data_IF_391496380316
#
_entry.id   IF_391496380316
#
_cell.length_a   1.000
_cell.length_b   1.000
_cell.length_c   1.000
_cell.angle_alpha   90.00
_cell.angle_beta   90.00
_cell.angle_gamma   90.00
#
_symmetry.space_group_name_H-M   'P 1'
#
loop_
_entity.id
_entity.type
_entity.pdbx_description
1 polymer ?
#
# COMPACT_ATOMS: atom_id res chain seq x y z
N UNK A 1 -7.19 -52.43 17.60
CA UNK A 1 -6.62 -50.81 17.38
C UNK A 1 -5.34 -51.18 16.39
N UNK A 2 -4.55 -52.21 15.96
CA UNK A 2 -3.40 -52.61 15.22
C UNK A 2 -3.73 -51.94 13.12
N UNK A 3 -5.07 -52.42 12.79
CA UNK A 3 -5.47 -52.24 11.32
C UNK A 3 -5.28 -50.47 11.17
N UNK A 4 -6.23 -49.92 12.76
CA UNK A 4 -5.80 -48.39 12.07
C UNK A 4 -4.89 -47.26 11.82
N UNK A 5 -3.80 -48.01 12.53
CA UNK A 5 -2.23 -47.29 11.99
C UNK A 5 -1.92 -47.61 10.87
N UNK A 6 -2.44 -48.79 10.19
CA UNK A 6 -1.49 -49.57 9.01
C UNK A 6 -2.42 -48.52 7.25
N UNK A 7 -3.23 -48.13 8.05
CA UNK A 7 -4.10 -47.63 7.09
C UNK A 7 -4.00 -46.00 7.09
N UNK A 8 -3.61 -45.29 8.22
CA UNK A 8 -2.80 -44.06 8.48
C UNK A 8 -1.54 -43.87 8.04
N UNK A 9 -0.51 -44.95 8.21
CA UNK A 9 0.45 -44.47 7.63
C UNK A 9 0.60 -45.19 5.81
N UNK A 10 -0.53 -45.60 5.26
CA UNK A 10 -0.23 -46.05 3.65
C UNK A 10 -0.90 -44.64 3.25
N UNK A 11 -1.94 -43.84 4.20
CA UNK A 11 -2.53 -42.54 3.61
C UNK A 11 -1.30 -41.32 3.94
N UNK A 12 -0.27 -41.16 4.51
CA UNK A 12 0.78 -40.56 5.14
C UNK A 12 1.72 -40.55 3.66
N UNK A 13 2.25 -42.31 3.30
CA UNK A 13 3.30 -42.27 2.64
C UNK A 13 2.77 -42.07 1.05
N UNK A 14 1.31 -42.41 0.58
CA UNK A 14 0.83 -42.11 -0.73
C UNK A 14 0.39 -40.40 -0.18
N UNK A 15 0.13 -39.81 0.61
CA UNK A 15 0.22 -38.13 0.62
C UNK A 15 1.26 -37.74 0.52
N UNK A 16 3.17 -38.31 0.96
CA UNK A 16 4.31 -37.44 0.80
C UNK A 16 4.39 -38.07 0.01
N UNK A 17 4.45 -38.89 -1.04
CA UNK A 17 4.56 -39.84 -2.71
C UNK A 17 4.27 -38.62 -3.56
N UNK A 18 2.90 -37.88 -3.61
CA UNK A 18 2.33 -37.19 -3.99
C UNK A 18 2.78 -35.91 -3.74
N UNK A 19 3.32 -35.28 -2.56
CA UNK A 19 3.71 -34.41 -2.50
C UNK A 19 5.45 -34.25 -2.83
N UNK A 20 6.08 -35.29 -3.08
CA UNK A 20 7.52 -35.00 -3.23
C UNK A 20 7.49 -34.81 -4.97
N UNK A 21 6.26 -35.71 -5.79
CA UNK A 21 5.80 -35.58 -7.08
C UNK A 21 5.73 -34.19 -7.40
N UNK A 22 4.92 -33.81 -6.52
CA UNK A 22 4.44 -32.12 -7.07
C UNK A 22 4.96 -31.51 -7.09
N UNK A 23 6.53 -31.86 -5.84
CA UNK A 23 7.91 -30.56 -5.46
C UNK A 23 8.49 -30.90 -7.31
N UNK A 24 8.51 -32.25 -7.52
CA UNK A 24 9.69 -32.57 -8.66
C UNK A 24 9.37 -31.71 -10.20
N UNK A 25 8.16 -31.97 -10.70
CA UNK A 25 7.11 -31.08 -10.84
C UNK A 25 7.19 -29.98 -11.05
N UNK A 26 6.94 -29.46 -9.86
CA UNK A 26 7.30 -27.86 -9.68
C UNK A 26 8.68 -26.88 -9.96
N UNK A 27 9.38 -28.27 -9.77
CA UNK A 27 11.07 -27.63 -9.70
C UNK A 27 11.68 -27.79 -11.45
N UNK A 28 11.06 -29.09 -11.67
CA UNK A 28 11.29 -29.20 -13.22
C UNK A 28 10.30 -27.71 -14.35
N UNK A 29 8.89 -27.19 -14.00
CA UNK A 29 8.38 -26.54 -14.22
C UNK A 29 9.03 -24.96 -14.30
N UNK A 30 9.48 -24.94 -13.18
CA UNK A 30 10.26 -23.70 -12.62
C UNK A 30 11.63 -23.44 -13.34
N UNK A 31 12.37 -24.49 -13.50
CA UNK A 31 13.85 -24.15 -13.88
C UNK A 31 14.14 -23.56 -15.15
N UNK A 32 13.19 -24.47 -16.03
CA UNK A 32 13.18 -23.66 -17.54
C UNK A 32 12.49 -22.27 -17.48
N UNK A 33 10.91 -22.12 -16.63
CA UNK A 33 10.46 -21.06 -17.31
C UNK A 33 9.66 -21.50 -18.38
N UNK A 34 7.98 -20.83 -18.55
CA UNK A 34 7.19 -21.44 -19.51
C UNK A 34 7.92 -20.55 -20.51
N UNK A 35 7.52 -21.40 -21.83
CA UNK A 35 7.84 -20.70 -23.26
C UNK A 35 6.54 -20.40 -24.26
N UNK A 36 5.33 -20.68 -23.45
CA UNK A 36 4.22 -20.22 -24.05
C UNK A 36 3.26 -19.51 -23.21
N UNK A 37 2.17 -19.23 -23.39
CA UNK A 37 0.85 -19.07 -22.67
C UNK A 37 0.15 -19.73 -22.18
N UNK A 38 -0.10 -20.88 -23.03
CA UNK A 38 -0.22 -22.67 -22.60
C UNK A 38 0.44 -23.03 -21.37
N UNK A 39 1.65 -22.98 -21.08
CA UNK A 39 2.33 -23.34 -20.33
C UNK A 39 2.48 -22.77 -19.22
N UNK A 40 2.30 -21.37 -19.04
CA UNK A 40 2.29 -20.11 -18.53
C UNK A 40 0.77 -20.59 -18.00
N UNK A 41 -0.02 -20.98 -18.64
CA UNK A 41 -1.66 -21.27 -17.66
C UNK A 41 -1.70 -22.46 -17.25
N UNK A 42 -1.02 -23.37 -17.65
CA UNK A 42 -0.76 -24.55 -16.64
C UNK A 42 -0.06 -24.46 -15.49
N UNK A 43 1.24 -23.21 -15.62
CA UNK A 43 1.65 -23.15 -14.14
C UNK A 43 0.55 -22.11 -13.24
N UNK A 44 -0.34 -21.04 -13.55
CA UNK A 44 -0.95 -20.64 -12.76
C UNK A 44 -2.05 -21.69 -12.22
N UNK A 45 -2.77 -22.54 -12.96
CA UNK A 45 -3.84 -23.51 -12.28
C UNK A 45 -2.90 -24.73 -11.65
N UNK A 46 -2.27 -24.92 -11.88
CA UNK A 46 -1.00 -25.80 -11.02
C UNK A 46 -0.89 -24.40 -8.97
N UNK A 47 -0.36 -23.29 -9.42
CA UNK A 47 -0.17 -22.71 -8.59
C UNK A 47 -1.79 -22.30 -7.56
N UNK A 48 -2.76 -22.57 -7.94
CA UNK A 48 -4.53 -22.26 -7.56
C UNK A 48 -4.47 -23.87 -6.75
N UNK A 49 -3.81 -24.62 -6.66
CA UNK A 49 -4.37 -26.29 -6.41
C UNK A 49 -2.92 -26.17 -5.34
N UNK A 50 -1.52 -26.32 -5.51
CA UNK A 50 -0.51 -25.92 -4.25
C UNK A 50 -0.90 -25.22 -3.30
N UNK A 51 -1.71 -25.13 -2.17
CA UNK A 51 -1.57 -24.69 -0.98
C UNK A 51 -0.70 -25.21 -0.03
N UNK A 52 0.26 -24.46 0.62
CA UNK A 52 0.88 -24.82 1.51
C UNK A 52 2.01 -26.33 1.39
N UNK A 53 2.05 -26.57 0.21
CA UNK A 53 3.17 -28.02 -0.14
C UNK A 53 4.76 -27.85 0.31
N UNK A 54 4.69 -26.59 -0.61
CA UNK A 54 6.66 -25.96 -0.26
C UNK A 54 6.52 -24.84 -0.19
N UNK A 55 7.60 -24.85 0.86
CA UNK A 55 7.93 -23.55 1.65
C UNK A 55 8.26 -22.39 0.17
N UNK A 56 8.96 -23.41 -0.55
CA UNK A 56 9.95 -22.19 -1.14
C UNK A 56 9.24 -21.83 -2.80
N UNK A 57 7.92 -22.23 -2.74
CA UNK A 57 7.14 -22.52 -4.08
C UNK A 57 6.71 -21.28 -4.53
N UNK A 58 6.62 -20.30 -3.57
CA UNK A 58 5.86 -19.07 -3.96
C UNK A 58 7.37 -18.08 -4.72
N UNK A 59 8.32 -18.21 -3.57
CA UNK A 59 9.31 -18.06 -4.46
C UNK A 59 9.45 -17.71 -5.32
N UNK A 60 9.85 -19.52 -6.28
CA UNK A 60 9.72 -19.97 -7.58
C UNK A 60 8.73 -19.59 -8.34
N UNK A 61 7.63 -19.55 -8.15
CA UNK A 61 6.78 -19.03 -9.15
C UNK A 61 6.73 -17.44 -9.23
N UNK A 62 6.44 -17.07 -8.26
CA UNK A 62 6.41 -15.06 -8.70
C UNK A 62 7.89 -15.06 -9.25
N UNK A 63 9.16 -15.05 -9.06
CA UNK A 63 10.09 -15.24 -10.19
C UNK A 63 10.44 -15.56 -11.05
N UNK A 64 9.69 -16.95 -11.39
CA UNK A 64 9.62 -16.97 -12.61
C UNK A 64 8.60 -16.37 -14.00
N UNK A 65 7.71 -16.32 -13.48
CA UNK A 65 6.41 -15.72 -14.23
C UNK A 65 6.53 -14.07 -13.92
N UNK A 66 7.39 -14.08 -13.14
CA UNK A 66 7.80 -12.49 -13.52
C UNK A 66 8.98 -12.04 -14.41
N UNK A 67 9.76 -13.18 -14.61
CA UNK A 67 10.57 -13.06 -15.74
C UNK A 67 9.66 -13.29 -17.01
N UNK A 68 8.88 -13.96 -17.00
CA UNK A 68 8.01 -14.08 -18.68
C UNK A 68 6.97 -13.18 -18.65
N UNK A 69 6.90 -12.57 -18.03
CA UNK A 69 5.74 -11.50 -18.06
C UNK A 69 6.34 -10.50 -18.76
N UNK A 70 7.89 -10.05 -18.10
CA UNK A 70 8.03 -9.20 -18.58
C UNK A 70 9.44 -9.17 -19.44
N UNK A 71 9.57 -10.36 -20.19
CA UNK A 71 10.01 -10.95 -21.74
C UNK A 71 9.16 -11.19 -22.50
N UNK A 72 7.89 -11.57 -22.53
CA UNK A 72 6.71 -11.52 -23.21
C UNK A 72 6.86 -9.95 -23.78
N UNK A 73 6.10 -10.79 -25.51
CA UNK A 73 5.96 -9.23 -26.82
C UNK A 73 7.43 -8.70 -26.91
N UNK A 74 8.35 -8.94 -26.51
CA UNK A 74 9.60 -8.15 -26.82
C UNK A 74 9.83 -6.94 -25.87
N UNK A 75 9.23 -6.82 -24.79
CA UNK A 75 8.80 -5.90 -23.96
C UNK A 75 10.21 -5.19 -23.51
N UNK A 76 11.26 -5.84 -23.58
CA UNK A 76 12.40 -5.36 -23.13
C UNK A 76 12.43 -5.50 -21.79
N UNK A 77 12.16 -6.27 -20.99
CA UNK A 77 11.55 -5.83 -19.24
C UNK A 77 9.98 -4.67 -19.13
N UNK A 78 9.76 -3.88 -19.70
CA UNK A 78 8.35 -3.31 -19.45
C UNK A 78 7.32 -4.25 -19.37
N UNK A 79 6.89 -3.38 -18.18
CA UNK A 79 5.36 -4.13 -18.43
C UNK A 79 4.26 -3.28 -19.20
N UNK A 80 3.91 -4.13 -20.30
CA UNK A 80 3.20 -3.26 -21.28
C UNK A 80 1.28 -3.73 -20.72
N UNK A 81 1.16 -2.31 -21.53
CA UNK A 81 -0.91 -2.82 -21.63
C UNK A 81 -1.12 -3.98 -21.47
N UNK A 82 -0.94 -4.81 -23.20
CA UNK A 82 -0.73 -6.06 -23.39
C UNK A 82 -0.32 -7.13 -21.93
N UNK A 83 0.58 -6.83 -21.58
CA UNK A 83 0.85 -7.96 -20.17
C UNK A 83 0.37 -7.64 -19.70
N UNK A 84 -0.33 -7.00 -18.97
CA UNK A 84 -0.80 -6.51 -18.04
C UNK A 84 -2.47 -7.00 -18.52
N UNK A 85 -3.43 -6.82 -19.21
CA UNK A 85 -4.17 -7.02 -19.26
C UNK A 85 -4.50 -8.64 -19.70
N UNK A 86 -3.00 -9.56 -20.15
CA UNK A 86 -3.11 -11.02 -20.40
C UNK A 86 -3.22 -11.38 -18.79
N UNK A 87 -2.46 -10.70 -18.03
CA UNK A 87 -1.75 -11.29 -16.48
C UNK A 87 -3.18 -11.32 -15.51
N UNK A 88 -4.17 -10.33 -15.64
CA UNK A 88 -5.02 -9.72 -15.32
C UNK A 88 -6.50 -11.04 -15.63
N UNK A 89 -6.74 -11.41 -16.97
CA UNK A 89 -7.34 -12.28 -17.69
C UNK A 89 -7.29 -13.25 -17.00
N UNK A 90 -5.91 -13.98 -16.52
CA UNK A 90 -5.79 -15.22 -16.00
C UNK A 90 -6.16 -15.30 -14.84
N UNK A 91 -5.30 -14.22 -14.04
CA UNK A 91 -5.47 -14.25 -12.84
C UNK A 91 -7.51 -14.27 -11.99
N UNK A 92 -8.30 -13.17 -12.86
CA UNK A 92 -9.37 -13.50 -12.96
C UNK A 92 -10.33 -14.96 -13.13
N UNK A 93 -9.91 -15.40 -13.46
CA UNK A 93 -10.58 -16.88 -13.69
C UNK A 93 -10.25 -17.77 -12.69
N UNK A 94 -9.89 -17.50 -11.27
CA UNK A 94 -9.72 -18.33 -9.99
C UNK A 94 -10.62 -16.73 -8.79
N UNK A 95 -11.02 -17.68 -7.59
CA UNK A 95 -11.60 -17.20 -6.75
C UNK A 95 -10.55 -16.12 -6.24
N UNK A 96 -11.54 -14.76 -6.66
CA UNK A 96 -10.05 -13.75 -5.98
C UNK A 96 -9.37 -13.53 -5.72
N UNK A 97 -7.87 -13.74 -6.11
CA UNK A 97 -6.32 -13.18 -5.37
C UNK A 97 -6.29 -13.23 -4.34
N UNK A 98 -7.32 -14.81 -3.77
CA UNK A 98 -6.77 -15.05 -2.22
C UNK A 98 -5.10 -15.85 -1.92
N UNK A 99 -4.15 -16.05 -3.20
CA UNK A 99 -3.20 -16.49 -3.41
C UNK A 99 -2.05 -15.88 -2.99
N UNK A 100 -1.42 -15.57 -1.70
CA UNK A 100 -0.64 -15.22 -1.25
C UNK A 100 0.74 -14.82 -2.88
N UNK A 101 1.02 -15.61 -3.14
CA UNK A 101 2.05 -15.67 -4.22
C UNK A 101 1.70 -14.65 -5.63
N UNK A 102 0.19 -14.20 -5.65
CA UNK A 102 -0.28 -13.20 -6.55
C UNK A 102 0.43 -11.99 -6.13
N UNK A 103 0.30 -11.88 -4.82
CA UNK A 103 0.59 -10.70 -4.34
C UNK A 103 1.83 -9.95 -4.46
N UNK A 104 2.81 -11.42 -4.51
CA UNK A 104 3.81 -11.28 -4.21
C UNK A 104 4.38 -10.96 -5.88
N UNK A 105 4.03 -11.47 -7.00
CA UNK A 105 4.21 -11.68 -8.25
C UNK A 105 3.63 -10.16 -9.00
N UNK A 106 2.56 -9.56 -8.62
CA UNK A 106 2.58 -8.11 -8.63
C UNK A 106 3.42 -6.58 -7.86
N UNK A 107 3.82 -7.27 -6.78
CA UNK A 107 4.92 -6.60 -6.66
C UNK A 107 6.20 -6.81 -7.15
N UNK A 108 6.26 -7.86 -6.84
CA UNK A 108 7.92 -8.00 -7.86
C UNK A 108 7.72 -7.39 -9.16
N UNK A 109 6.69 -7.85 -10.47
CA UNK A 109 6.34 -6.64 -11.40
C UNK A 109 6.77 -5.10 -11.32
N UNK A 110 6.46 -4.40 -10.23
CA UNK A 110 6.30 -3.30 -9.65
C UNK A 110 7.42 -2.76 -9.60
N UNK A 111 8.38 -3.67 -8.84
CA UNK A 111 9.96 -3.53 -8.64
C UNK A 111 10.70 -3.40 -9.35
N UNK A 112 10.21 -4.61 -10.64
CA UNK A 112 11.41 -5.04 -11.80
C UNK A 112 11.26 -4.42 -13.03
N UNK A 113 10.14 -3.93 -13.16
CA UNK A 113 9.80 -3.39 -14.77
C UNK A 113 10.35 -2.41 -14.79
N UNK A 114 11.39 -1.97 -16.06
CA UNK A 114 11.69 -0.81 -16.44
C UNK A 114 10.94 0.54 -16.61
N UNK A 115 9.78 -0.07 -16.37
CA UNK A 115 8.43 1.21 -16.84
C UNK A 115 7.26 0.07 -16.98
N UNK A 116 5.98 0.87 -16.24
CA UNK A 116 4.81 -0.15 -15.81
C UNK A 116 3.52 1.02 -16.44
N UNK A 117 2.30 0.65 -16.98
CA UNK A 117 0.97 1.18 -17.19
C UNK A 117 0.68 1.89 -16.05
N UNK A 118 0.14 2.83 -16.32
CA UNK A 118 -0.59 3.87 -15.66
C UNK A 118 -1.80 3.34 -14.72
N UNK A 119 -1.98 3.37 -13.48
CA UNK A 119 -2.60 2.91 -12.62
C UNK A 119 -2.98 1.22 -12.03
N UNK A 120 -1.19 0.68 -12.77
CA UNK A 120 -0.89 -0.53 -12.09
C UNK A 120 -0.42 -0.53 -10.62
N UNK A 121 0.29 0.49 -10.39
CA UNK A 121 0.43 0.57 -8.75
C UNK A 121 -0.75 0.55 -8.01
N UNK A 122 -1.97 1.27 -8.29
CA UNK A 122 -3.41 1.09 -7.95
C UNK A 122 -3.93 -0.14 -7.55
N UNK A 123 -3.83 -0.94 -8.49
CA UNK A 123 -4.49 -2.69 -8.98
C UNK A 123 -3.47 -3.28 -7.65
N UNK A 124 -2.25 -3.10 -7.95
CA UNK A 124 -1.56 -3.58 -6.88
C UNK A 124 -1.96 -3.36 -5.25
N UNK A 125 -2.45 -1.97 -4.71
CA UNK A 125 -2.29 -1.32 -3.87
C UNK A 125 -3.64 -1.53 -3.08
N UNK A 126 -4.80 -1.33 -3.98
CA UNK A 126 -6.09 -1.97 -3.96
C UNK A 126 -6.08 -3.90 -3.17
N UNK A 127 -5.40 -4.61 -4.12
CA UNK A 127 -5.01 -6.12 -3.68
C UNK A 127 -4.25 -6.36 -3.02
N UNK A 128 -3.79 -5.77 -2.37
CA UNK A 128 -3.08 -5.71 -0.48
C UNK A 128 -3.89 -5.17 0.44
N UNK A 129 -4.31 -4.45 0.19
CA UNK A 129 -5.27 -3.65 1.25
C UNK A 129 -6.59 -4.75 1.00
N UNK A 130 -7.25 -4.99 0.07
CA UNK A 130 -8.29 -6.17 0.14
C UNK A 130 -7.73 -7.64 1.34
N UNK A 131 -6.40 -8.01 0.72
CA UNK A 131 -6.21 -9.06 1.59
C UNK A 131 -5.89 -9.06 2.68
N UNK A 132 -5.64 -7.36 3.24
CA UNK A 132 -5.40 -6.74 4.65
C UNK A 132 -7.01 -6.83 5.70
N UNK A 133 -7.81 -6.57 4.61
CA UNK A 133 -9.60 -6.80 5.21
C UNK A 133 -9.93 -8.22 5.44
N UNK A 134 -9.29 -8.89 4.43
CA UNK A 134 -9.62 -10.15 4.52
C UNK A 134 -9.29 -10.89 5.66
N UNK A 135 -8.01 -10.64 5.85
CA UNK A 135 -7.34 -11.12 7.07
C UNK A 135 -7.57 -10.48 8.69
N UNK A 136 -8.41 -9.47 7.99
CA UNK A 136 -9.12 -8.36 9.36
C UNK A 136 -7.65 -8.42 10.22
N UNK A 137 -6.61 -7.89 9.00
CA UNK A 137 -5.38 -7.70 10.08
C UNK A 137 -4.09 -6.50 9.35
N UNK A 138 -3.95 -5.77 9.92
CA UNK A 138 -2.81 -5.21 9.21
C UNK A 138 -1.46 -5.64 9.63
N UNK A 139 -0.80 -7.17 9.41
CA UNK A 139 0.66 -7.32 10.06
C UNK A 139 1.97 -6.45 9.86
N UNK A 140 2.77 -6.25 10.23
CA UNK A 140 3.59 -5.71 9.37
C UNK A 140 4.67 -5.68 7.81
N UNK A 141 4.30 -7.36 7.40
CA UNK A 141 4.61 -7.31 6.55
C UNK A 141 3.69 -6.88 4.91
N UNK A 142 2.65 -6.83 5.41
CA UNK A 142 1.59 -6.19 4.89
C UNK A 142 1.58 -4.91 4.26
N UNK A 143 1.95 -4.21 5.79
CA UNK A 143 2.31 -2.87 6.01
C UNK A 143 3.70 -2.62 5.20
N UNK A 144 4.60 -3.33 5.29
CA UNK A 144 5.67 -2.40 4.57
C UNK A 144 5.14 -3.11 2.62
N UNK A 145 4.67 -4.01 2.47
CA UNK A 145 4.34 -3.99 0.96
C UNK A 145 3.60 -3.22 0.72
N UNK A 146 2.43 -2.50 1.58
CA UNK A 146 2.18 -1.03 1.25
C UNK A 146 2.28 0.13 0.83
N UNK A 147 3.70 -0.01 1.55
CA UNK A 147 4.15 1.41 2.05
C UNK A 147 5.27 1.46 0.71
N UNK A 148 5.66 0.29 0.66
CA UNK A 148 6.67 -0.01 -0.76
C UNK A 148 5.73 -0.06 -1.92
N UNK A 149 4.40 -0.17 -2.33
CA UNK A 149 3.74 0.07 -3.52
C UNK A 149 4.09 1.71 -3.67
N UNK A 150 3.22 2.40 -2.58
CA UNK A 150 2.76 3.64 -2.48
C UNK A 150 4.12 4.42 -2.72
N UNK A 151 5.47 4.28 -2.60
CA UNK A 151 6.52 4.67 -3.03
C UNK A 151 7.13 4.62 -4.33
N UNK A 152 6.66 2.98 -4.92
CA UNK A 152 7.06 3.01 -6.27
C UNK A 152 5.28 3.23 -7.28
N UNK A 153 4.80 3.72 -6.60
CA UNK A 153 3.33 4.20 -7.58
C UNK A 153 3.52 5.54 -7.53
N UNK A 154 2.79 6.41 -8.42
CA UNK A 154 2.71 7.55 -8.58
C UNK A 154 3.37 8.30 -9.65
N UNK A 155 2.90 9.01 -10.69
CA UNK A 155 3.35 9.24 -11.90
C UNK A 155 4.24 10.96 -11.52
N UNK A 156 4.86 10.58 -12.46
CA UNK A 156 6.16 11.71 -12.16
C UNK A 156 5.44 13.23 -11.83
N UNK A 157 4.53 13.56 -12.33
CA UNK A 157 3.87 14.89 -13.16
C UNK A 157 2.90 15.04 -11.53
N UNK A 158 2.36 13.90 -10.56
CA UNK A 158 2.24 14.29 -9.31
C UNK A 158 2.72 13.40 -8.15
N UNK A 159 3.54 13.62 -7.52
CA UNK A 159 4.36 13.07 -6.70
C UNK A 159 4.01 13.21 -5.59
N UNK A 160 2.68 13.10 -5.35
CA UNK A 160 2.39 12.88 -4.01
C UNK A 160 0.77 12.08 -3.64
N UNK A 161 0.59 11.53 -2.78
CA UNK A 161 -0.34 10.48 -2.71
C UNK A 161 -1.34 10.86 -3.53
N UNK A 162 -2.34 10.39 -4.32
CA UNK A 162 -3.78 10.64 -5.22
C UNK A 162 -4.37 10.37 -4.16
N UNK A 163 -6.06 10.74 -4.89
CA UNK A 163 -7.66 10.62 -4.63
C UNK A 163 -8.01 8.92 -4.00
N UNK A 164 -6.84 8.07 -5.32
CA UNK A 164 -7.55 6.93 -5.15
C UNK A 164 -6.68 6.01 -4.61
N UNK A 165 -5.32 6.59 -4.28
CA UNK A 165 -4.69 5.92 -3.10
C UNK A 165 -4.90 6.33 -1.92
N UNK A 166 -5.43 7.41 -1.11
CA UNK A 166 -6.12 7.47 -0.33
C UNK A 166 -7.16 7.18 0.12
N UNK A 167 -8.16 7.05 -1.38
CA UNK A 167 -9.52 6.12 -0.77
C UNK A 167 -9.67 4.73 -0.52
N UNK A 168 -8.11 3.95 -0.90
CA UNK A 168 -8.31 2.73 -0.75
C UNK A 168 -7.41 2.75 0.86
N UNK A 169 -6.45 3.11 1.11
CA UNK A 169 -6.48 3.47 2.46
C UNK A 169 -7.38 3.70 3.89
N UNK A 170 -8.28 4.64 3.43
CA UNK A 170 -9.55 4.88 4.12
C UNK A 170 -10.49 3.73 4.53
N UNK A 171 -10.66 3.20 3.41
CA UNK A 171 -11.23 2.19 2.98
C UNK A 171 -11.19 0.73 3.71
N UNK A 172 -9.66 0.51 3.74
CA UNK A 172 -9.00 -0.05 4.50
C UNK A 172 -8.97 -0.16 5.92
N UNK A 173 -8.75 1.29 6.40
CA UNK A 173 -8.45 1.75 7.94
C UNK A 173 -10.22 1.68 8.56
N UNK A 174 -10.99 1.78 7.82
CA UNK A 174 -12.56 1.42 8.29
C UNK A 174 -12.36 0.32 8.20
N UNK A 175 -12.50 -0.48 7.36
CA UNK A 175 -13.14 -1.85 7.52
C UNK A 175 -12.05 -2.95 9.05
N UNK A 176 -10.68 -2.36 9.32
CA UNK A 176 -10.05 -3.22 9.75
C UNK A 176 -9.68 -2.28 11.13
N UNK A 177 -10.43 -1.80 11.31
CA UNK A 177 -10.69 -0.71 12.97
C UNK A 177 -11.08 -1.81 13.97
N UNK A 178 -10.58 -1.33 15.18
CA UNK A 178 -10.82 -2.66 16.28
C UNK A 178 -10.11 -3.61 16.24
N UNK A 179 -9.24 -4.37 15.13
CA UNK A 179 -8.19 -5.62 14.47
C UNK A 179 -7.19 -5.00 15.59
N UNK A 180 -6.38 -6.22 15.90
CA UNK A 180 -5.14 -6.42 16.13
C UNK A 180 -4.27 -5.86 15.01
N UNK A 181 -4.27 -4.84 14.63
CA UNK A 181 -3.24 -3.97 13.52
C UNK A 181 -2.08 -3.77 14.31
N UNK A 182 -0.84 -3.81 13.85
CA UNK A 182 0.93 -3.42 13.54
C UNK A 182 0.87 -2.06 13.65
N UNK A 183 1.85 -1.51 14.72
CA UNK A 183 1.37 -0.06 15.10
C UNK A 183 1.83 0.96 13.80
N UNK A 184 2.94 0.29 12.70
CA UNK A 184 3.44 0.52 11.61
C UNK A 184 2.35 1.06 10.69
N UNK A 185 1.06 0.19 10.55
CA UNK A 185 -0.01 0.78 9.88
C UNK A 185 -0.59 2.15 10.26
N UNK A 186 -0.32 2.59 11.45
CA UNK A 186 -0.87 3.79 12.14
C UNK A 186 -0.25 5.20 11.46
N UNK A 187 0.98 4.64 11.55
CA UNK A 187 2.40 5.49 11.05
C UNK A 187 2.19 5.69 9.24
N UNK A 188 1.77 4.80 8.71
CA UNK A 188 1.84 4.66 7.41
C UNK A 188 0.10 5.69 7.01
N UNK A 189 -0.44 4.82 7.47
CA UNK A 189 -1.93 6.17 7.16
C UNK A 189 -1.72 7.42 7.46
N UNK A 190 -1.45 7.91 8.61
CA UNK A 190 -1.32 8.97 8.76
C UNK A 190 -0.05 10.07 7.71
N UNK A 191 1.19 9.42 7.87
CA UNK A 191 1.97 10.27 6.57
C UNK A 191 0.96 10.23 5.31
N UNK A 192 0.43 9.14 4.87
CA UNK A 192 -0.06 8.99 3.47
C UNK A 192 -1.15 9.71 3.34
N UNK A 193 -1.78 9.92 4.00
CA UNK A 193 -2.94 10.95 4.17
C UNK A 193 -3.01 12.59 4.27
N UNK A 194 -2.27 12.33 5.08
CA UNK A 194 -1.50 13.48 5.26
C UNK A 194 -0.72 14.22 4.22
N UNK A 195 0.31 13.76 3.51
CA UNK A 195 0.39 13.83 2.31
C UNK A 195 -0.63 14.09 1.22
N UNK A 196 -1.30 13.32 1.32
CA UNK A 196 -2.59 13.58 -0.11
C UNK A 196 -3.40 15.26 0.57
N UNK A 197 -3.36 15.04 1.81
CA UNK A 197 -4.70 16.25 2.59
C UNK A 197 -3.69 17.65 2.07
N UNK A 198 -2.37 17.99 2.64
CA UNK A 198 -1.91 18.68 2.36
C UNK A 198 -1.20 19.21 0.79
N UNK A 199 -1.33 18.21 0.04
CA UNK A 199 -1.20 18.18 -1.27
C UNK A 199 -2.38 19.01 -1.95
N UNK A 200 -3.53 18.50 -1.42
CA UNK A 200 -4.57 19.01 -1.63
C UNK A 200 -5.69 20.54 -1.32
N UNK A 201 -4.78 21.18 0.07
CA UNK A 201 -5.27 21.80 0.84
C UNK A 201 -3.87 23.22 -0.29
N UNK A 202 -2.78 22.98 -1.18
CA UNK A 202 -2.30 23.74 -1.53
C UNK A 202 -2.62 24.20 -2.60
N UNK A 203 -2.75 25.76 -2.68
CA UNK A 203 -3.13 26.49 -3.58
C UNK A 203 -2.61 25.99 -4.82
N UNK A 204 -1.53 25.88 -5.35
CA UNK A 204 -0.87 25.25 -6.43
C UNK A 204 0.29 23.99 -6.57
N UNK A 205 0.01 23.03 -5.88
CA UNK A 205 1.06 21.85 -5.25
C UNK A 205 2.27 21.64 -6.77
N UNK A 206 2.06 21.89 -7.55
CA UNK A 206 2.98 21.90 -8.62
C UNK A 206 4.58 22.68 -8.19
N UNK A 207 4.21 23.82 -7.57
CA UNK A 207 5.50 24.65 -6.97
C UNK A 207 6.42 24.34 -5.93
N UNK A 208 5.64 23.27 -5.37
CA UNK A 208 6.18 22.56 -4.43
C UNK A 208 6.72 21.42 -4.37
N UNK A 209 6.55 20.92 -5.58
CA UNK A 209 6.50 19.33 -5.59
C UNK A 209 7.62 18.37 -4.82
N UNK A 210 8.92 19.21 -4.26
CA UNK A 210 9.97 18.30 -3.79
C UNK A 210 9.32 18.54 -2.63
N UNK A 211 8.39 18.88 -1.54
CA UNK A 211 8.16 19.09 -0.52
C UNK A 211 6.88 17.93 -0.65
N UNK A 212 6.22 18.16 -1.45
CA UNK A 212 5.14 17.45 -1.60
C UNK A 212 5.29 15.81 -2.50
N UNK A 213 6.74 15.45 -2.16
CA UNK A 213 6.86 14.28 -2.37
C UNK A 213 7.18 13.01 -1.73
N UNK A 214 6.07 12.44 -2.05
CA UNK A 214 5.82 10.82 -0.97
C UNK A 214 6.81 10.18 -0.43
N UNK A 215 8.25 10.34 -1.32
CA UNK A 215 9.50 9.85 -0.68
C UNK A 215 9.47 10.14 0.61
N UNK A 216 9.73 11.50 0.81
CA UNK A 216 9.74 12.05 1.82
C UNK A 216 8.63 11.67 3.01
N UNK A 217 7.33 11.53 2.77
CA UNK A 217 6.17 11.28 3.96
C UNK A 217 6.29 9.77 4.38
N UNK A 218 6.97 8.96 3.54
CA UNK A 218 6.38 7.52 3.12
C UNK A 218 7.86 6.74 3.59
N UNK A 219 8.95 7.54 3.82
CA UNK A 219 10.04 7.02 4.53
C UNK A 219 9.84 6.69 6.01
N UNK A 220 10.21 5.58 6.20
CA UNK A 220 10.30 4.70 7.71
C UNK A 220 11.07 5.13 8.63
N UNK A 221 12.34 5.72 7.59
CA UNK A 221 13.86 6.00 8.17
C UNK A 221 13.78 7.61 8.20
N UNK A 222 13.29 8.85 7.56
CA UNK A 222 12.71 9.92 7.86
C UNK A 222 12.06 9.73 9.64
N UNK A 223 12.62 10.36 10.18
CA UNK A 223 12.25 10.94 11.27
C UNK A 223 11.44 12.60 11.14
N UNK A 224 11.35 12.84 9.82
CA UNK A 224 10.65 14.40 10.37
C UNK A 224 10.03 15.08 8.91
N UNK A 225 9.04 14.24 8.43
CA UNK A 225 8.05 14.42 7.76
C UNK A 225 7.25 15.74 7.81
N UNK A 226 7.48 15.94 8.71
CA UNK A 226 6.99 17.71 9.24
C UNK A 226 7.58 18.38 8.73
N UNK A 227 8.72 18.46 8.74
CA UNK A 227 9.97 20.29 7.99
C UNK A 227 9.08 20.16 6.82
N UNK A 228 8.71 19.69 5.58
CA UNK A 228 8.00 19.86 4.37
C UNK A 228 6.65 20.57 4.50
N UNK A 229 5.75 19.80 5.82
CA UNK A 229 4.42 20.51 5.74
C UNK A 229 4.75 21.65 6.37
N UNK A 230 5.59 22.15 7.02
CA UNK A 230 6.00 23.80 7.45
C UNK A 230 5.92 24.62 6.82
N UNK A 231 7.22 24.37 5.36
CA UNK A 231 7.00 25.06 4.29
C UNK A 231 5.54 25.38 3.35
N UNK A 232 4.98 24.14 3.39
CA UNK A 232 3.78 24.04 2.62
C UNK A 232 2.48 25.41 3.64
N UNK A 233 3.16 25.37 4.85
CA UNK A 233 1.70 25.59 5.56
C UNK A 233 1.24 27.36 5.53
N UNK A 234 2.28 28.18 4.50
CA UNK A 234 2.37 29.23 4.23
C UNK A 234 1.48 29.41 3.10
N UNK A 235 1.04 28.10 2.38
CA UNK A 235 -0.16 28.15 1.50
C UNK A 235 -1.30 28.32 1.19
N UNK A 236 -1.81 27.94 2.70
CA UNK A 236 -3.27 27.00 3.04
C UNK A 236 -4.15 28.69 2.88
N UNK A 237 -3.54 29.91 3.69
CA UNK A 237 -4.61 31.11 3.56
C UNK A 237 -4.69 31.10 1.57
N UNK A 238 -4.76 30.90 1.32
CA UNK A 238 -4.69 31.19 -0.19
C UNK A 238 -5.05 29.54 -0.97
N UNK A 239 -6.12 29.80 -1.64
CA UNK A 239 -7.09 28.66 -2.25
C UNK A 239 -8.34 28.25 -2.10
N UNK A 240 -8.71 27.61 -2.90
CA UNK A 240 -10.64 26.96 -3.10
C UNK A 240 -10.85 26.10 -2.70
N UNK A 241 -9.91 24.92 -2.18
CA UNK A 241 -9.85 24.22 -1.13
C UNK A 241 -11.24 24.16 0.17
N UNK A 242 -11.11 25.02 0.96
CA UNK A 242 -12.09 25.10 2.24
C UNK A 242 -13.58 25.36 1.36
N UNK A 243 -13.62 26.04 0.29
CA UNK A 243 -15.35 26.64 -0.51
C UNK A 243 -15.32 24.88 -1.10
N UNK A 244 -14.49 24.40 -1.59
CA UNK A 244 -14.86 22.95 -1.96
C UNK A 244 -15.14 22.23 -0.74
N UNK A 245 -15.01 21.99 0.05
CA UNK A 245 -15.09 21.49 1.63
C UNK A 245 -16.75 22.01 2.51
N UNK A 246 -16.64 22.77 2.06
CA UNK A 246 -17.75 23.92 2.86
C UNK A 246 -18.85 23.88 2.23
N UNK A 247 -20.15 23.74 2.70
CA UNK A 247 -21.14 24.15 1.96
C UNK A 247 -21.39 25.68 1.73
N UNK A 248 -20.93 26.39 2.72
CA UNK A 248 -21.13 27.55 2.59
C UNK A 248 -19.90 28.67 2.79
N UNK A 249 -20.10 29.58 1.55
CA UNK A 249 -19.27 30.28 1.40
C UNK A 249 -17.95 31.34 2.41
N UNK A 250 -19.02 31.75 3.47
CA UNK A 250 -18.90 32.53 4.82
C UNK A 250 -18.00 31.19 5.30
N UNK A 251 -18.65 30.21 5.78
CA UNK A 251 -18.01 29.22 6.48
C UNK A 251 -16.29 29.08 5.75
N UNK A 252 -16.09 28.96 4.85
CA UNK A 252 -15.01 28.72 4.02
C UNK A 252 -13.98 29.38 4.14
N UNK A 253 -14.64 30.94 3.98
CA UNK A 253 -13.69 31.81 4.52
C UNK A 253 -12.92 32.11 5.76
N UNK A 254 -14.20 31.55 7.34
CA UNK A 254 -13.68 31.08 8.37
C UNK A 254 -12.67 30.74 8.32
N UNK A 255 -13.14 29.52 7.78
CA UNK A 255 -11.49 28.14 8.15
C UNK A 255 -10.63 28.82 7.38
N UNK A 256 -10.28 29.18 6.26
CA UNK A 256 -8.97 30.07 5.82
C UNK A 256 -8.53 31.08 6.64
N UNK A 257 -9.32 32.10 7.12
CA UNK A 257 -9.14 32.93 8.36
C UNK A 257 -7.92 32.45 9.43
N UNK A 258 -9.10 31.15 9.79
CA UNK A 258 -8.32 30.34 11.39
C UNK A 258 -7.36 29.56 11.05
N UNK A 259 -7.12 28.61 9.77
CA UNK A 259 -5.78 28.48 9.25
C UNK A 259 -4.41 29.35 9.21
N UNK A 260 -5.33 30.64 8.20
CA UNK A 260 -3.89 31.43 8.12
C UNK A 260 -3.46 32.16 9.96
N UNK A 261 -4.25 31.86 10.37
CA UNK A 261 -3.85 32.39 12.35
C UNK A 261 -3.05 31.47 12.84
N UNK A 262 -3.60 30.48 12.40
CA UNK A 262 -3.10 29.00 13.66
C UNK A 262 -1.62 29.06 12.66
N UNK A 263 -1.17 29.06 11.28
CA UNK A 263 -0.42 28.91 10.73
C UNK A 263 1.13 29.53 11.17
N UNK A 264 0.49 31.56 11.34
CA UNK A 264 1.11 32.33 11.83
C UNK A 264 1.70 32.00 13.35
N UNK A 265 0.72 31.49 13.86
CA UNK A 265 0.68 31.36 15.56
C UNK A 265 1.95 30.17 15.54
N UNK A 266 3.27 30.99 15.96
CA UNK A 266 4.22 29.97 16.48
C UNK A 266 3.68 28.86 17.62
N UNK A 267 3.89 27.65 17.87
CA UNK A 267 3.50 26.46 18.52
C UNK A 267 4.65 27.26 19.98
N UNK A 268 3.54 27.21 20.79
CA UNK A 268 3.59 27.56 22.09
C UNK A 268 5.21 26.67 22.72
N UNK A 269 5.27 26.01 22.17
CA UNK A 269 6.84 24.71 22.64
C UNK A 269 7.36 24.60 20.95
N UNK A 270 7.81 24.18 20.75
CA UNK A 270 8.69 22.95 19.73
C UNK A 270 8.34 21.84 20.58
N UNK A 271 7.37 20.74 20.18
CA UNK A 271 7.64 19.22 20.69
C UNK A 271 8.84 18.78 20.93
N UNK A 272 9.45 18.31 21.94
CA UNK A 272 10.47 17.63 21.99
C UNK A 272 11.40 17.11 20.74
N UNK A 273 12.24 17.51 19.67
CA UNK A 273 12.98 16.43 18.62
C UNK A 273 13.49 15.19 18.62
N UNK A 274 12.56 14.55 19.71
CA UNK A 274 13.20 12.73 20.20
C UNK A 274 12.17 12.92 18.91
N UNK A 275 12.71 11.30 18.65
CA UNK A 275 12.27 10.19 17.67
C UNK A 275 10.91 9.42 18.29
N UNK A 276 10.20 10.42 18.56
CA UNK A 276 8.60 9.40 19.29
C UNK A 276 7.93 8.73 17.80
N UNK A 277 8.54 8.57 16.81
CA UNK A 277 8.10 7.81 15.29
C UNK A 277 9.21 6.80 15.99
N UNK A 278 10.15 6.73 15.84
CA UNK A 278 10.86 5.66 16.24
C UNK A 278 10.54 4.79 17.36
N UNK A 279 10.77 5.14 18.79
CA UNK A 279 9.87 4.41 19.42
C UNK A 279 8.21 4.47 19.44
N UNK A 280 7.80 3.50 18.76
CA UNK A 280 6.54 2.93 19.26
C UNK A 280 5.80 3.86 20.47
N UNK A 281 5.04 4.67 20.68
CA UNK A 281 4.09 5.07 22.03
C UNK A 281 3.83 3.51 23.01
N UNK A 282 3.87 4.17 24.16
CA UNK A 282 4.02 2.68 24.38
C UNK A 282 2.71 2.39 24.55
N UNK A 283 2.07 1.20 24.28
CA UNK A 283 0.68 0.72 23.78
C UNK A 283 -0.14 1.32 24.83
N UNK A 284 -0.73 2.45 24.43
CA UNK A 284 -2.67 2.96 24.79
C UNK A 284 -3.42 2.05 24.05
N UNK A 285 -3.86 1.59 24.62
CA UNK A 285 -5.20 0.55 24.02
C UNK A 285 -5.61 1.04 22.93
N UNK A 286 -5.84 2.24 22.65
CA UNK A 286 -7.11 3.00 21.88
C UNK A 286 -6.04 4.05 20.77
N UNK A 287 -4.91 4.11 20.60
CA UNK A 287 -4.60 4.42 19.60
C UNK A 287 -4.97 4.18 17.91
N UNK A 288 -6.35 4.64 17.80
CA UNK A 288 -6.48 4.47 15.89
C UNK A 288 -5.37 5.26 15.20
N UNK A 289 -5.71 4.73 14.00
CA UNK A 289 -4.54 5.32 12.57
C UNK A 289 -5.58 6.70 12.97
N UNK A 290 -6.63 6.87 12.93
CA UNK A 290 -7.18 7.97 12.96
C UNK A 290 -6.89 9.19 13.39
N UNK A 291 -6.66 8.46 14.71
CA UNK A 291 -5.94 9.53 16.29
C UNK A 291 -4.71 9.73 15.67
N UNK A 292 -3.89 8.80 15.00
CA UNK A 292 -2.39 9.12 14.93
C UNK A 292 -2.61 10.42 14.00
N UNK A 293 -3.77 9.89 12.77
CA UNK A 293 -3.93 11.28 12.04
C UNK A 293 -4.02 12.85 12.60
N UNK A 294 -4.64 13.03 12.97
CA UNK A 294 -5.10 14.29 13.86
C UNK A 294 -3.98 14.50 15.19
N UNK A 295 -3.34 13.92 15.80
CA UNK A 295 -2.32 13.80 16.43
C UNK A 295 -1.13 14.63 15.12
N UNK A 296 -0.68 13.84 14.18
CA UNK A 296 0.16 14.25 12.85
C UNK A 296 0.14 15.58 12.49
N UNK A 297 -1.29 16.07 12.15
CA UNK A 297 -2.08 17.10 11.76
C UNK A 297 -2.20 18.36 12.68
N UNK A 298 -2.13 17.83 13.87
CA UNK A 298 -1.90 18.84 14.88
C UNK A 298 -0.69 19.16 15.09
N UNK A 299 0.77 18.85 15.30
CA UNK A 299 2.33 18.65 15.30
C UNK A 299 2.71 19.31 13.83
N UNK A 300 1.88 19.06 12.96
CA UNK A 300 2.69 19.47 11.26
C UNK A 300 2.21 20.18 10.85
N UNK A 301 0.58 20.52 10.84
CA UNK A 301 -0.56 21.35 9.94
C UNK A 301 -1.07 21.58 10.62
N UNK A 302 -0.95 22.53 12.24
CA UNK A 302 -1.58 23.33 12.74
C UNK A 302 -3.04 24.21 12.33
N UNK A 303 -2.28 25.14 11.00
CA UNK A 303 -2.98 25.49 10.42
C UNK A 303 -4.28 25.08 9.50
N UNK A 304 -3.86 23.83 8.60
CA UNK A 304 -4.70 23.13 8.35
C UNK A 304 -5.83 22.11 9.32
N UNK A 305 -5.26 21.62 10.10
CA UNK A 305 -6.17 20.85 11.07
C UNK A 305 -7.48 22.27 11.82
N UNK A 306 -6.78 23.34 12.04
CA UNK A 306 -7.91 23.90 12.46
C UNK A 306 -8.81 24.81 11.72
N UNK A 307 -8.15 24.94 9.87
CA UNK A 307 -9.05 25.38 8.90
C UNK A 307 -10.76 24.23 8.34
N UNK A 308 -10.01 22.64 8.51
CA UNK A 308 -10.70 21.41 8.47
C UNK A 308 -11.94 21.87 9.65
N UNK A 309 -11.61 21.54 11.24
CA UNK A 309 -12.28 21.84 12.28
C UNK A 309 -13.59 23.14 11.69
N UNK A 310 -13.27 24.19 11.29
CA UNK A 310 -14.30 24.53 11.24
C UNK A 310 -15.26 24.74 9.88
N UNK A 311 -13.92 24.28 8.60
CA UNK A 311 -15.12 23.68 7.57
C UNK A 311 -16.33 22.79 7.49
N UNK A 312 -15.90 21.67 8.73
CA UNK A 312 -16.43 20.54 8.85
C UNK A 312 -17.80 20.52 9.93
N UNK A 313 -18.00 21.96 10.38
CA UNK A 313 -19.11 22.53 11.07
C UNK A 313 -20.13 23.04 10.47
#
# INVERSE_FOLDING_TARGET
MVRSASIIQRIQAVSRRSREDMRQVAQEMCSRGPQSDAEAQALFDFNARMRGADPDWDSRFVRVMARYVLARDAANGALTPANLDWLQERVAIGDRLRNRNLAGLFMRLLRKASGTPDGFGLIVLSHLCDQMILDNQADATSVGNVAETLLLSGPEHAPWVSRAEAAILFHTQESIEGSENDPSWNFLFARAIGNHLVARAHPNPHTERHALNRKHWLDPNDPNPGKFVGCLALGFDKGSWFEQMGREAERASLARRTASLAAKSKPAQPPPRTGWWRKSPPPNPVTTASNTLVDFLNREAPGLLAGLVVAAR
#
